data_IF_050185521380
#
_entry.id   IF_050185521380
#
_cell.length_a   1.000
_cell.length_b   1.000
_cell.length_c   1.000
_cell.angle_alpha   90.00
_cell.angle_beta   90.00
_cell.angle_gamma   90.00
#
_symmetry.space_group_name_H-M   'P 1'
#
loop_
_entity.id
_entity.type
_entity.pdbx_description
1 polymer ?
#
# COMPACT_ATOMS: atom_id res chain seq x y z
N UNK A 1 -46.88 -16.53 41.74
CA UNK A 1 -46.66 -16.23 40.67
C UNK A 1 -45.59 -14.86 40.13
N UNK A 2 -44.10 -14.79 40.61
CA UNK A 2 -43.27 -14.06 40.24
C UNK A 2 -41.95 -14.14 40.51
N UNK A 3 -41.35 -15.36 40.47
CA UNK A 3 -39.55 -15.39 40.58
C UNK A 3 -39.09 -15.75 38.89
N UNK A 4 -39.67 -15.70 37.98
CA UNK A 4 -39.27 -16.57 36.74
C UNK A 4 -38.85 -15.34 35.64
N UNK A 5 -39.44 -14.07 35.97
CA UNK A 5 -39.54 -12.90 35.01
C UNK A 5 -38.21 -12.41 35.47
N UNK A 6 -37.64 -12.26 36.53
CA UNK A 6 -36.38 -11.63 36.68
C UNK A 6 -35.06 -12.34 36.39
N UNK A 7 -35.31 -13.64 36.31
CA UNK A 7 -33.96 -14.73 35.21
C UNK A 7 -33.98 -14.15 33.98
N UNK A 8 -34.88 -13.76 33.47
CA UNK A 8 -35.29 -13.51 31.71
C UNK A 8 -34.36 -12.18 31.17
N UNK A 9 -34.28 -10.76 32.24
CA UNK A 9 -34.22 -9.88 32.27
C UNK A 9 -32.71 -10.24 32.46
N UNK A 10 -32.06 -10.52 33.36
CA UNK A 10 -30.99 -10.47 33.45
C UNK A 10 -29.78 -11.43 32.06
N UNK A 11 -30.54 -12.53 31.60
CA UNK A 11 -29.86 -12.71 30.57
C UNK A 11 -30.21 -11.91 29.65
N UNK A 12 -31.04 -11.40 29.33
CA UNK A 12 -31.52 -10.43 28.29
C UNK A 12 -30.48 -9.08 28.34
N UNK A 13 -30.05 -9.11 29.13
CA UNK A 13 -28.74 -7.69 30.03
C UNK A 13 -27.36 -8.53 29.57
N UNK A 14 -26.99 -9.70 29.68
CA UNK A 14 -25.96 -10.04 29.74
C UNK A 14 -25.82 -10.44 28.14
N UNK A 15 -26.58 -10.85 27.60
CA UNK A 15 -26.18 -10.44 26.05
C UNK A 15 -26.35 -9.42 25.37
N UNK A 16 -26.38 -8.20 26.07
CA UNK A 16 -26.84 -6.88 24.98
C UNK A 16 -25.28 -6.35 25.23
N UNK A 17 -24.75 -6.67 26.19
CA UNK A 17 -23.00 -6.20 26.29
C UNK A 17 -21.61 -7.01 25.67
N UNK A 18 -22.33 -8.16 24.98
CA UNK A 18 -21.53 -8.85 23.99
C UNK A 18 -21.70 -7.78 22.93
N UNK A 19 -22.58 -7.63 22.44
CA UNK A 19 -22.88 -7.16 20.86
C UNK A 19 -22.29 -5.57 21.21
N UNK A 20 -22.01 -5.00 22.18
CA UNK A 20 -21.02 -3.43 22.49
C UNK A 20 -19.47 -3.58 22.55
N UNK A 21 -19.06 -4.72 22.38
CA UNK A 21 -17.43 -4.90 22.24
C UNK A 21 -17.14 -4.19 21.47
N UNK A 22 -16.48 -3.03 21.15
CA UNK A 22 -15.94 -2.42 19.59
C UNK A 22 -14.47 -3.93 19.73
N UNK A 23 -14.93 -4.08 18.71
CA UNK A 23 -13.65 -5.03 18.16
C UNK A 23 -12.79 -4.12 17.97
N UNK A 24 -11.65 -3.88 19.01
CA UNK A 24 -10.49 -4.11 18.80
C UNK A 24 -9.43 -4.55 18.01
N UNK A 25 -10.02 -3.87 16.55
CA UNK A 25 -9.12 -4.67 15.13
C UNK A 25 -7.72 -4.68 15.64
N UNK A 26 -7.66 -5.76 16.46
CA UNK A 26 -5.79 -5.95 16.94
C UNK A 26 -5.27 -5.90 15.66
N UNK A 27 -4.70 -4.80 15.02
CA UNK A 27 -3.70 -4.60 13.55
C UNK A 27 -2.55 -5.80 14.06
N UNK A 28 -2.64 -6.95 13.81
CA UNK A 28 -1.49 -7.70 14.15
C UNK A 28 -0.07 -6.92 13.56
N UNK A 29 1.40 -6.59 14.79
CA UNK A 29 1.91 -5.66 14.53
C UNK A 29 2.63 -5.90 13.48
N UNK A 30 2.69 -5.25 12.28
CA UNK A 30 2.94 -5.49 10.67
C UNK A 30 4.02 -5.65 10.69
N UNK A 31 4.17 -7.51 10.40
CA UNK A 31 5.74 -7.71 10.16
C UNK A 31 6.81 -6.42 9.47
N UNK A 32 7.85 -6.56 9.44
CA UNK A 32 8.50 -5.73 8.27
C UNK A 32 8.56 -5.97 7.13
N UNK A 33 8.15 -7.01 6.48
CA UNK A 33 7.75 -7.62 5.23
C UNK A 33 6.19 -6.74 4.52
N UNK A 34 4.98 -6.56 5.42
CA UNK A 34 4.31 -6.47 5.32
C UNK A 34 4.00 -5.12 4.90
N UNK A 35 4.70 -4.26 5.74
CA UNK A 35 5.23 -2.86 5.74
C UNK A 35 5.81 -2.17 4.34
N UNK A 36 6.86 -3.24 4.03
CA UNK A 36 7.39 -2.60 2.94
C UNK A 36 5.99 -3.26 1.61
N UNK A 37 5.64 -3.89 1.84
CA UNK A 37 4.52 -4.72 0.46
C UNK A 37 3.56 -3.38 0.67
N UNK A 38 3.16 -2.86 1.85
CA UNK A 38 2.54 -2.02 2.34
C UNK A 38 3.17 -0.47 0.91
N UNK A 39 3.79 -0.44 1.24
CA UNK A 39 4.77 0.87 0.91
C UNK A 39 5.06 0.81 -0.74
N UNK A 40 5.54 -0.51 -0.73
CA UNK A 40 5.46 -0.33 -2.79
C UNK A 40 3.83 -0.68 -3.21
N UNK A 41 3.08 -0.54 -2.49
CA UNK A 41 1.81 -0.67 -2.85
C UNK A 41 1.00 0.76 -3.47
N UNK A 42 1.25 1.58 -2.35
CA UNK A 42 0.80 2.80 -2.37
C UNK A 42 2.41 3.50 -3.20
N UNK A 43 3.02 3.30 -3.45
CA UNK A 43 3.79 4.27 -4.04
C UNK A 43 3.90 3.71 -5.79
N UNK A 44 3.58 2.52 -5.74
CA UNK A 44 3.79 2.18 -7.20
C UNK A 44 2.48 2.57 -7.71
N UNK A 45 1.32 3.02 -7.13
CA UNK A 45 -0.16 3.18 -7.60
C UNK A 45 0.21 5.00 -8.07
N UNK A 46 0.80 5.31 -6.86
CA UNK A 46 1.44 7.18 -7.11
C UNK A 46 2.09 7.27 -8.45
N UNK A 47 3.19 6.24 -8.72
CA UNK A 47 3.73 6.38 -10.21
C UNK A 47 3.11 5.98 -11.02
N UNK A 48 1.99 5.26 -11.16
CA UNK A 48 1.28 5.31 -12.30
C UNK A 48 0.58 6.54 -12.29
N UNK A 49 -0.17 6.83 -11.86
CA UNK A 49 -1.43 8.06 -11.66
C UNK A 49 -0.45 9.10 -12.25
N UNK A 50 0.91 9.50 -12.12
CA UNK A 50 2.20 10.11 -12.45
C UNK A 50 2.31 10.03 -14.01
N UNK A 51 1.78 8.22 -14.15
CA UNK A 51 2.99 8.03 -15.76
C UNK A 51 1.72 8.63 -16.46
N UNK A 52 0.81 8.26 -16.18
CA UNK A 52 -0.86 8.30 -17.00
C UNK A 52 -0.99 9.99 -16.97
N UNK A 53 -0.41 11.10 -15.94
CA UNK A 53 -0.81 12.45 -16.28
C UNK A 53 0.20 12.64 -17.03
N UNK A 54 1.60 12.27 -16.97
CA UNK A 54 2.93 12.45 -18.04
C UNK A 54 2.43 12.88 -19.78
N UNK A 55 2.20 11.12 -19.81
CA UNK A 55 1.44 10.65 -20.85
C UNK A 55 0.44 11.68 -21.71
N UNK A 56 -0.80 11.96 -20.86
CA UNK A 56 -1.29 12.97 -21.44
C UNK A 56 -0.81 14.51 -21.56
N UNK A 57 0.29 14.97 -20.86
CA UNK A 57 0.53 16.04 -21.11
C UNK A 57 1.85 16.42 -22.35
N UNK A 58 2.09 14.96 -22.45
CA UNK A 58 3.20 14.90 -23.64
C UNK A 58 2.25 14.90 -24.98
N UNK A 59 1.40 14.59 -24.66
CA UNK A 59 0.29 13.99 -25.98
C UNK A 59 -0.47 15.67 -26.46
N UNK A 60 -0.53 16.39 -25.49
CA UNK A 60 -1.10 17.92 -25.56
C UNK A 60 -0.16 18.48 -25.67
N UNK A 61 1.15 18.38 -25.67
CA UNK A 61 2.42 19.39 -26.30
C UNK A 61 2.78 19.85 -24.99
N UNK A 62 2.52 19.75 -24.14
CA UNK A 62 2.93 20.31 -22.80
C UNK A 62 4.33 19.50 -22.47
N UNK A 63 5.06 19.38 -23.06
CA UNK A 63 6.46 19.00 -23.01
C UNK A 63 7.01 19.22 -20.83
N UNK A 64 7.08 20.52 -20.74
CA UNK A 64 7.12 20.79 -19.45
C UNK A 64 6.99 20.03 -18.44
N UNK A 65 5.52 19.81 -18.14
CA UNK A 65 4.62 19.31 -17.66
C UNK A 65 4.57 17.77 -17.48
N UNK A 66 4.80 17.27 -18.71
CA UNK A 66 5.09 16.25 -18.61
C UNK A 66 6.32 15.45 -18.44
N UNK A 67 7.73 16.01 -18.55
CA UNK A 67 8.81 15.85 -17.72
C UNK A 67 8.79 16.05 -16.07
N UNK A 68 8.10 17.18 -15.81
CA UNK A 68 7.96 17.32 -14.50
C UNK A 68 7.08 15.99 -13.97
N UNK A 69 5.35 15.25 -14.73
CA UNK A 69 5.24 14.58 -13.88
C UNK A 69 6.08 13.34 -14.61
N UNK A 70 6.48 12.83 -15.63
CA UNK A 70 7.61 11.43 -15.76
C UNK A 70 8.07 11.58 -14.37
N UNK A 71 8.93 12.84 -13.90
CA UNK A 71 10.21 12.73 -13.04
C UNK A 71 9.33 12.47 -11.95
N UNK A 72 8.34 13.08 -11.10
CA UNK A 72 7.64 12.38 -10.14
C UNK A 72 7.71 11.05 -10.25
N UNK A 73 6.40 10.13 -10.81
CA UNK A 73 6.39 9.08 -11.10
C UNK A 73 7.66 8.47 -10.72
N UNK A 74 8.70 8.76 -11.35
CA UNK A 74 9.80 7.58 -11.98
C UNK A 74 10.50 7.65 -10.34
N UNK A 75 10.37 8.69 -8.99
CA UNK A 75 10.59 8.90 -7.84
C UNK A 75 10.06 7.91 -7.08
N UNK A 76 8.56 8.03 -7.13
CA UNK A 76 7.33 7.28 -6.75
C UNK A 76 7.89 5.57 -6.66
N UNK A 77 8.07 5.29 -8.50
CA UNK A 77 8.48 4.22 -8.65
C UNK A 77 10.20 3.53 -8.29
N UNK A 78 10.86 4.48 -7.57
CA UNK A 78 12.02 3.72 -7.41
C UNK A 78 11.83 3.34 -5.53
N UNK A 79 11.08 4.39 -5.27
CA UNK A 79 11.03 4.08 -3.98
C UNK A 79 9.87 2.92 -3.31
N UNK A 80 8.96 2.75 -4.59
CA UNK A 80 8.40 1.73 -4.74
C UNK A 80 9.17 -0.19 -5.21
N UNK A 81 9.91 0.14 -6.13
CA UNK A 81 10.69 -0.90 -5.79
C UNK A 81 11.91 -0.88 -5.03
N UNK A 82 12.92 0.05 -4.54
CA UNK A 82 13.35 0.07 -3.14
C UNK A 82 12.63 -0.89 -2.02
N UNK A 83 11.23 -0.66 -1.68
CA UNK A 83 10.80 -1.31 -0.91
C UNK A 83 10.53 -3.02 -1.13
N UNK A 84 10.03 -2.76 -2.33
CA UNK A 84 10.15 -4.40 -3.06
C UNK A 84 10.93 -5.04 -2.58
N UNK A 85 12.15 -4.83 -3.02
CA UNK A 85 13.55 -5.37 -2.77
C UNK A 85 13.59 -5.80 -1.18
N UNK A 86 13.68 -4.77 -0.35
CA UNK A 86 13.59 -5.33 0.65
C UNK A 86 12.41 -6.06 1.22
N UNK A 87 11.15 -5.82 0.53
CA UNK A 87 10.40 -7.22 0.96
C UNK A 87 10.92 -8.81 0.70
N UNK A 88 11.49 -8.80 -0.61
CA UNK A 88 11.93 -9.77 -0.45
C UNK A 88 13.25 -10.83 -0.24
N UNK A 89 13.86 -9.27 0.16
CA UNK A 89 15.25 -9.55 1.17
C UNK A 89 14.87 -10.35 2.31
N UNK A 90 13.47 -10.12 2.71
CA UNK A 90 12.67 -10.69 4.03
C UNK A 90 12.42 -12.03 4.08
N UNK A 91 11.77 -12.28 2.87
CA UNK A 91 11.19 -13.70 2.35
C UNK A 91 12.21 -14.55 2.21
N UNK A 92 13.57 -14.13 2.07
CA UNK A 92 14.67 -15.39 1.43
C UNK A 92 14.46 -15.64 -0.42
N UNK A 93 13.42 -14.80 -0.94
CA UNK A 93 13.33 -14.70 -2.07
C UNK A 93 14.54 -14.56 -2.85
N UNK A 94 15.50 -14.76 -3.45
CA UNK A 94 16.76 -14.78 -4.15
C UNK A 94 16.55 -13.97 -5.74
N UNK A 95 15.48 -15.74 -6.21
CA UNK A 95 15.11 -15.81 -7.66
C UNK A 95 15.17 -14.57 -8.31
N UNK A 96 13.70 -14.03 -8.11
CA UNK A 96 13.38 -12.42 -8.64
C UNK A 96 14.33 -10.95 -8.36
N UNK A 97 15.43 -11.22 -7.59
CA UNK A 97 15.77 -10.08 -7.38
C UNK A 97 16.65 -9.28 -8.96
N UNK A 98 16.90 -9.97 -9.34
CA UNK A 98 17.66 -9.57 -10.73
C UNK A 98 16.84 -8.52 -11.21
N UNK A 99 15.85 -8.89 -11.90
CA UNK A 99 14.89 -8.44 -12.39
C UNK A 99 13.80 -7.18 -12.16
N UNK A 100 13.73 -7.39 -10.59
CA UNK A 100 13.56 -6.33 -9.76
C UNK A 100 14.19 -4.93 -9.55
N UNK A 101 15.83 -5.51 -9.52
CA UNK A 101 16.70 -4.37 -9.84
C UNK A 101 16.76 -4.17 -11.10
N UNK A 102 17.11 -4.47 -11.79
CA UNK A 102 16.85 -4.61 -13.82
C UNK A 102 15.46 -3.35 -13.40
N UNK A 103 13.97 -3.11 -12.86
CA UNK A 103 13.25 -2.19 -13.11
C UNK A 103 13.45 -0.92 -12.22
N UNK A 104 14.23 -1.09 -11.55
CA UNK A 104 15.05 0.35 -10.29
C UNK A 104 15.45 0.78 -11.25
N UNK A 105 16.26 0.48 -12.26
CA UNK A 105 17.58 0.81 -13.38
C UNK A 105 16.92 1.82 -14.39
N UNK A 106 15.19 0.87 -14.99
CA UNK A 106 14.48 1.73 -15.75
C UNK A 106 13.96 2.91 -15.20
N UNK A 107 13.14 2.66 -13.91
CA UNK A 107 12.59 3.83 -13.28
C UNK A 107 13.94 5.04 -12.81
N UNK A 108 15.19 4.49 -12.52
CA UNK A 108 16.45 5.74 -13.04
C UNK A 108 16.37 6.31 -14.06
N UNK A 109 16.74 5.75 -15.35
CA UNK A 109 16.64 6.21 -16.25
C UNK A 109 15.75 6.82 -17.10
N UNK A 110 14.13 6.87 -16.81
CA UNK A 110 12.58 7.70 -17.03
C UNK A 110 13.15 8.95 -15.99
N UNK A 111 13.07 8.87 -14.93
CA UNK A 111 13.52 10.06 -14.12
C UNK A 111 14.40 11.01 -15.04
N UNK A 112 15.61 10.56 -15.42
CA UNK A 112 16.95 11.33 -15.90
C UNK A 112 16.82 11.45 -17.50
N UNK A 113 15.56 11.18 -18.28
CA UNK A 113 15.50 11.25 -19.77
C UNK A 113 15.04 12.50 -19.78
N UNK A 114 14.03 13.08 -18.73
CA UNK A 114 14.11 14.65 -18.75
C UNK A 114 14.83 15.12 -17.86
#
# INVERSE_FOLDING_TARGET
MQSKKMNYFFIAILSLVIFFTPQFANAKPLNKFDNYMNEWNQKISLASDYLETAEMELKNGDELQGCINQRKAANYGIEATQSLIKAFEISNSTEDLSDIKAGLNKWRELRDSC
#
